data_IF_803400187327
#
_entry.id   IF_803400187327
#
_cell.length_a   1.000
_cell.length_b   1.000
_cell.length_c   1.000
_cell.angle_alpha   90.00
_cell.angle_beta   90.00
_cell.angle_gamma   90.00
#
_symmetry.space_group_name_H-M   'P 1'
#
loop_
_entity.id
_entity.type
_entity.pdbx_description
1 polymer ?
#
# COMPACT_ATOMS: atom_id res chain seq x y z
N UNK A 1 5.74 -3.94 19.64
CA UNK A 1 6.38 -3.46 18.12
C UNK A 1 7.48 -2.95 18.75
N UNK A 2 8.42 -3.97 17.82
CA UNK A 2 9.49 -2.77 18.13
C UNK A 2 10.23 -2.85 16.60
N UNK A 3 10.69 -1.56 15.98
CA UNK A 3 11.20 -1.30 15.07
C UNK A 3 11.10 0.49 14.68
N UNK A 4 11.54 0.94 14.20
CA UNK A 4 11.56 2.24 13.33
C UNK A 4 10.42 2.24 11.83
N UNK A 5 9.61 3.24 12.34
CA UNK A 5 8.35 3.65 11.02
C UNK A 5 8.63 4.74 10.71
N UNK A 6 9.23 4.82 9.56
CA UNK A 6 9.11 6.12 8.81
C UNK A 6 7.68 6.62 8.37
N UNK A 7 6.96 7.85 8.55
CA UNK A 7 5.99 8.21 8.17
C UNK A 7 6.29 9.46 7.08
N UNK A 8 5.44 9.19 6.02
CA UNK A 8 5.63 10.66 4.99
C UNK A 8 3.72 11.14 4.14
N UNK A 9 3.70 12.02 4.81
CA UNK A 9 1.79 12.58 4.89
C UNK A 9 2.08 13.92 4.56
N UNK A 10 1.65 14.88 3.93
CA UNK A 10 1.01 15.97 3.79
C UNK A 10 0.43 16.42 4.74
N UNK A 11 -0.99 15.76 5.64
CA UNK A 11 -1.51 16.35 5.86
C UNK A 11 -0.74 16.30 7.76
N UNK A 12 -0.38 17.19 8.43
CA UNK A 12 -0.30 17.20 10.15
C UNK A 12 -0.75 16.23 11.23
N UNK A 13 -1.87 16.52 10.82
CA UNK A 13 -2.91 15.41 11.68
C UNK A 13 -2.87 14.19 11.46
N UNK A 14 -2.51 13.76 10.16
CA UNK A 14 -2.76 12.30 9.38
C UNK A 14 -1.22 11.89 10.38
N UNK A 15 -0.15 12.67 10.14
CA UNK A 15 0.91 12.46 11.10
C UNK A 15 1.06 12.22 11.96
N UNK A 16 0.57 13.31 12.86
CA UNK A 16 0.10 13.34 14.51
C UNK A 16 -0.21 12.00 15.11
N UNK A 17 -1.33 11.52 14.25
CA UNK A 17 -2.59 10.68 14.63
C UNK A 17 -1.50 9.29 14.42
N UNK A 18 -0.98 9.17 13.28
CA UNK A 18 -0.17 8.08 12.98
C UNK A 18 1.29 7.40 14.53
N UNK A 19 1.35 8.85 14.33
CA UNK A 19 2.86 8.76 15.17
C UNK A 19 2.50 8.45 16.73
N UNK A 20 1.22 9.28 16.93
CA UNK A 20 1.03 8.51 18.15
C UNK A 20 0.07 7.25 18.52
N UNK A 21 -0.40 6.73 17.49
CA UNK A 21 -0.53 5.32 17.23
C UNK A 21 0.79 4.32 17.53
N UNK A 22 1.42 4.48 16.28
CA UNK A 22 2.36 3.57 16.46
C UNK A 22 3.64 3.47 17.57
N UNK A 23 3.84 5.31 18.40
CA UNK A 23 4.75 5.13 19.39
C UNK A 23 3.67 4.41 20.69
N UNK A 24 2.52 4.33 21.06
CA UNK A 24 1.96 3.54 21.99
C UNK A 24 1.59 1.77 21.88
N UNK A 25 1.99 1.56 20.26
CA UNK A 25 2.32 0.37 19.83
C UNK A 25 3.97 -0.48 20.21
N UNK A 26 4.66 0.38 20.94
CA UNK A 26 6.07 0.27 21.07
C UNK A 26 7.20 0.94 20.09
N UNK A 27 6.84 1.40 18.64
CA UNK A 27 7.73 1.68 17.60
C UNK A 27 8.15 2.98 17.79
N UNK A 28 9.32 3.11 17.32
CA UNK A 28 10.30 4.48 17.38
C UNK A 28 9.79 5.09 15.71
N UNK A 29 9.07 6.59 15.81
CA UNK A 29 8.38 6.94 14.63
C UNK A 29 9.34 8.01 14.09
N UNK A 30 9.61 8.08 12.90
CA UNK A 30 10.41 9.39 11.92
C UNK A 30 8.87 10.17 11.03
N UNK A 31 8.62 11.09 11.01
CA UNK A 31 7.55 11.89 10.24
C UNK A 31 7.41 12.87 9.44
N UNK A 32 7.59 13.51 8.24
CA UNK A 32 7.54 14.07 7.29
C UNK A 32 6.51 14.35 6.41
N UNK A 33 6.46 15.56 5.68
CA UNK A 33 5.46 15.80 4.64
C UNK A 33 6.08 15.96 3.70
N UNK A 34 7.33 15.68 3.54
CA UNK A 34 8.41 15.33 2.03
C UNK A 34 8.87 14.17 1.65
N UNK A 35 9.20 13.92 0.33
CA UNK A 35 9.67 12.96 -0.28
C UNK A 35 11.06 13.03 -0.21
N UNK A 36 11.48 14.08 -0.41
CA UNK A 36 13.08 14.61 0.19
C UNK A 36 13.30 14.03 1.35
N UNK A 37 13.08 14.61 2.62
CA UNK A 37 13.04 14.24 3.88
C UNK A 37 12.90 12.82 3.90
N UNK A 38 12.35 11.90 3.74
CA UNK A 38 11.75 10.54 3.17
C UNK A 38 13.05 9.70 2.76
N UNK A 39 13.26 10.41 1.57
CA UNK A 39 14.69 9.70 0.72
C UNK A 39 15.55 9.66 1.60
N UNK A 40 16.29 11.00 1.91
CA UNK A 40 17.00 10.73 3.05
C UNK A 40 17.15 9.75 3.97
N UNK A 41 16.14 9.88 4.71
CA UNK A 41 16.17 8.68 5.72
C UNK A 41 16.04 7.53 5.53
N UNK A 42 16.31 7.05 4.65
CA UNK A 42 16.08 5.57 3.57
C UNK A 42 16.84 5.26 2.89
N UNK A 43 18.08 6.60 2.67
CA UNK A 43 19.36 6.41 2.29
C UNK A 43 20.57 6.41 3.15
N UNK A 44 19.95 6.86 4.52
CA UNK A 44 20.86 6.67 5.76
C UNK A 44 21.03 5.16 6.40
N UNK A 45 19.93 4.70 5.46
CA UNK A 45 19.52 3.23 6.31
C UNK A 45 18.86 2.91 7.73
N UNK A 46 17.63 4.10 7.47
CA UNK A 46 17.21 4.21 8.12
C UNK A 46 15.67 3.58 8.03
N UNK A 47 14.88 3.18 9.05
CA UNK A 47 13.26 2.87 9.14
C UNK A 47 13.36 1.03 8.90
N UNK A 48 12.46 0.24 9.31
CA UNK A 48 12.15 -0.95 8.98
C UNK A 48 11.14 -1.12 8.33
N UNK A 49 10.08 -0.19 8.69
CA UNK A 49 8.97 -0.02 7.83
C UNK A 49 8.69 1.34 7.44
N UNK A 50 8.07 1.72 6.00
CA UNK A 50 7.78 2.92 5.36
C UNK A 50 6.29 3.03 5.34
N UNK A 51 5.70 3.98 5.40
CA UNK A 51 4.46 4.57 5.32
C UNK A 51 3.99 5.34 4.26
N UNK A 52 3.89 5.89 3.26
CA UNK A 52 4.01 6.99 2.39
C UNK A 52 2.43 7.09 2.08
N UNK A 53 2.24 8.58 1.86
CA UNK A 53 0.90 8.96 1.13
C UNK A 53 1.49 8.80 -0.60
N UNK A 54 0.42 8.72 -1.23
CA UNK A 54 0.89 8.90 -2.45
C UNK A 54 0.94 10.66 -2.90
N UNK A 55 -0.22 11.51 -2.22
CA UNK A 55 0.26 12.37 -3.25
C UNK A 55 0.82 13.73 -1.66
N UNK A 56 2.21 13.76 -2.45
CA UNK A 56 2.86 14.54 -1.19
C UNK A 56 3.09 15.90 -2.45
N UNK A 57 3.77 16.67 -1.94
CA UNK A 57 3.63 18.28 -2.34
C UNK A 57 5.01 18.54 -2.99
N UNK A 58 6.20 17.76 -2.78
CA UNK A 58 7.14 17.14 -3.52
C UNK A 58 7.36 15.80 -4.42
N UNK A 59 6.35 15.42 -4.24
CA UNK A 59 6.13 14.38 -5.51
C UNK A 59 5.33 13.22 -5.55
N UNK A 60 5.27 11.95 -6.41
CA UNK A 60 4.01 10.78 -5.96
C UNK A 60 4.98 9.72 -4.97
N UNK A 61 4.27 9.51 -4.13
CA UNK A 61 4.81 8.35 -3.28
C UNK A 61 4.83 7.22 -3.93
N UNK A 62 3.90 6.75 -4.66
CA UNK A 62 4.33 5.75 -5.83
C UNK A 62 5.48 5.94 -6.95
N UNK A 63 5.82 6.47 -7.44
CA UNK A 63 7.04 6.59 -8.29
C UNK A 63 8.06 6.51 -7.56
N UNK A 64 8.42 6.42 -5.95
CA UNK A 64 9.61 6.36 -4.89
C UNK A 64 9.63 4.84 -5.12
N UNK A 65 8.30 3.48 -5.29
CA UNK A 65 8.55 2.46 -5.01
C UNK A 65 9.88 1.68 -5.68
N UNK A 66 10.19 1.66 -6.96
CA UNK A 66 11.11 1.06 -8.04
C UNK A 66 12.45 1.53 -7.41
N UNK A 67 12.42 2.78 -6.78
CA UNK A 67 14.10 2.99 -6.52
C UNK A 67 14.22 2.57 -4.85
N UNK A 68 12.98 3.05 -3.93
CA UNK A 68 13.82 1.87 -2.82
C UNK A 68 13.84 0.72 -3.20
N UNK A 69 12.79 -0.03 -3.58
CA UNK A 69 12.99 -1.76 -4.13
C UNK A 69 14.43 -2.47 -4.51
N UNK A 70 15.18 -1.07 -5.28
CA UNK A 70 16.16 -1.17 -6.18
C UNK A 70 17.52 -1.13 -4.62
N UNK A 71 17.18 -0.52 -3.93
CA UNK A 71 18.28 0.06 -3.11
C UNK A 71 17.99 -0.90 -2.06
N UNK A 72 17.02 -1.25 -1.16
CA UNK A 72 16.30 -1.39 -0.13
C UNK A 72 15.01 -2.62 -0.24
N UNK A 73 15.61 -3.92 -1.04
CA UNK A 73 14.59 -4.28 -1.84
C UNK A 73 13.58 -4.96 -0.49
N UNK A 74 14.30 -5.75 1.21
CA UNK A 74 13.25 -6.49 1.84
C UNK A 74 12.83 -5.03 2.54
N UNK A 75 12.89 -3.96 2.80
CA UNK A 75 11.74 -2.66 3.18
C UNK A 75 10.75 -2.87 2.75
N UNK A 76 9.71 -2.84 3.51
CA UNK A 76 8.10 -2.92 3.32
C UNK A 76 7.67 -1.37 3.27
N UNK A 77 7.32 -1.38 2.14
CA UNK A 77 6.30 0.04 2.21
C UNK A 77 5.11 -0.36 2.39
N UNK A 78 4.04 0.58 2.97
CA UNK A 78 2.86 0.65 2.87
C UNK A 78 2.22 1.92 2.38
N UNK A 79 1.46 2.23 1.47
CA UNK A 79 1.13 3.01 0.92
C UNK A 79 -0.36 3.51 1.18
N UNK A 80 -0.66 4.56 1.48
CA UNK A 80 -1.98 5.41 2.19
C UNK A 80 -2.52 6.38 1.03
N UNK A 81 -3.43 6.66 0.87
CA UNK A 81 -4.17 6.99 -0.54
C UNK A 81 -5.66 7.99 -0.27
N UNK A 82 -6.03 9.05 -0.59
CA UNK A 82 -6.66 9.35 -0.21
C UNK A 82 -8.12 8.82 -1.96
N UNK A 83 -7.12 8.72 -2.92
CA UNK A 83 -7.58 7.96 -3.86
C UNK A 83 -8.52 6.61 -3.97
N UNK A 84 -9.20 6.08 -3.68
CA UNK A 84 -9.65 5.21 -3.46
C UNK A 84 -10.25 4.53 -4.81
N UNK A 85 -9.29 4.03 -5.10
CA UNK A 85 -9.47 3.79 -6.66
C UNK A 85 -8.43 1.99 -7.02
N UNK A 86 -9.54 1.08 -7.35
CA UNK A 86 -8.28 -0.31 -7.78
C UNK A 86 -7.67 -0.01 -8.25
N UNK A 87 -7.42 0.57 -9.19
CA UNK A 87 -6.13 1.12 -10.17
C UNK A 87 -4.99 1.57 -9.18
N UNK A 88 -5.18 2.30 -8.49
CA UNK A 88 -4.35 2.64 -7.25
C UNK A 88 -3.29 1.90 -6.68
N UNK A 89 -4.29 0.79 -6.09
CA UNK A 89 -4.07 -0.68 -5.23
C UNK A 89 -3.33 -1.24 -6.51
N UNK A 90 -3.56 -1.30 -7.55
CA UNK A 90 -3.05 -2.77 -8.64
C UNK A 90 -1.74 -1.45 -8.84
N UNK A 91 -1.35 -0.26 -9.08
CA UNK A 91 -0.17 0.41 -9.80
C UNK A 91 0.46 0.25 -8.37
N UNK A 92 -0.34 0.18 -7.43
CA UNK A 92 1.13 0.12 -5.76
C UNK A 92 1.41 -1.38 -5.64
N UNK A 93 0.45 -2.23 -5.72
CA UNK A 93 1.15 -3.71 -6.22
C UNK A 93 2.31 -3.53 -7.19
N UNK A 94 2.06 -3.52 -8.31
CA UNK A 94 2.79 -3.77 -9.46
C UNK A 94 4.03 -3.04 -9.08
N UNK A 95 4.16 -1.71 -8.66
CA UNK A 95 5.62 -1.23 -8.17
C UNK A 95 5.95 -1.73 -7.22
N UNK A 96 5.65 -3.12 -5.83
CA UNK A 96 6.15 -3.49 -5.21
C UNK A 96 5.49 -2.91 -3.75
N UNK A 97 4.63 -2.06 -3.79
CA UNK A 97 4.32 -1.87 -2.39
C UNK A 97 4.14 -3.28 -1.47
N UNK A 98 4.81 -3.15 -0.33
CA UNK A 98 3.63 -4.59 0.74
C UNK A 98 2.62 -4.52 1.04
N UNK A 99 1.60 -3.36 1.08
CA UNK A 99 0.16 -3.34 1.38
C UNK A 99 -0.11 -1.77 0.70
N UNK A 100 -1.61 -1.49 1.03
CA UNK A 100 -2.15 -0.39 -0.50
C UNK A 100 -3.32 -0.04 1.09
N UNK A 101 -3.78 0.96 1.53
CA UNK A 101 -4.55 1.39 2.64
C UNK A 101 -5.32 2.36 2.22
N UNK A 102 -6.81 2.51 1.49
CA UNK A 102 -7.45 3.62 0.91
C UNK A 102 -7.86 4.56 2.53
N UNK A 103 -7.67 5.99 2.28
CA UNK A 103 -8.29 7.29 3.38
C UNK A 103 -9.89 7.11 3.17
N UNK A 104 -10.71 7.36 4.20
CA UNK A 104 -10.23 7.10 5.93
C UNK A 104 -9.62 5.14 6.01
N UNK A 105 -8.77 5.60 6.60
CA UNK A 105 -8.42 4.20 7.09
C UNK A 105 -8.44 3.78 9.11
N UNK A 106 -8.78 2.40 9.11
CA UNK A 106 -8.69 1.96 10.51
C UNK A 106 -7.24 1.88 10.87
N UNK A 107 -7.24 2.44 12.13
CA UNK A 107 -5.83 2.42 12.62
C UNK A 107 -5.23 1.05 13.15
N UNK A 108 -6.49 0.09 13.46
CA UNK A 108 -6.30 -1.04 14.21
C UNK A 108 -5.59 -1.76 12.76
N UNK A 109 -6.27 -1.50 11.69
CA UNK A 109 -6.04 -2.25 10.07
C UNK A 109 -4.61 -1.63 9.96
N UNK A 110 -4.50 -1.08 9.79
CA UNK A 110 -2.50 -0.38 9.88
C UNK A 110 -2.00 -0.87 11.11
N UNK A 111 -2.58 -0.67 12.03
CA UNK A 111 -1.35 -1.75 12.97
C UNK A 111 -1.05 -2.95 12.93
N UNK A 112 -1.89 -3.42 12.44
CA UNK A 112 -2.03 -4.96 12.16
C UNK A 112 -1.10 -5.39 11.05
N UNK A 113 -1.28 -4.58 9.79
CA UNK A 113 -0.38 -4.67 8.80
C UNK A 113 1.21 -4.13 9.32
N UNK A 114 1.05 -2.88 9.71
CA UNK A 114 2.97 -2.37 10.39
C UNK A 114 3.25 -4.43 11.02
N UNK A 115 2.77 -4.45 12.28
CA UNK A 115 3.17 -5.42 13.01
C UNK A 115 3.63 -7.17 12.13
N UNK A 116 2.79 -7.13 10.92
CA UNK A 116 2.95 -8.07 10.34
C UNK A 116 4.32 -7.72 9.50
N UNK A 117 4.48 -6.50 8.79
CA UNK A 117 5.39 -6.33 8.11
C UNK A 117 7.16 -5.96 8.49
N UNK A 118 7.15 -6.32 9.92
CA UNK A 118 8.36 -6.00 10.83
C UNK A 118 8.96 -7.19 11.30
N UNK A 119 7.47 -8.44 11.46
CA UNK A 119 7.54 -9.63 11.44
C UNK A 119 8.28 -10.76 10.54
N UNK A 120 7.70 -10.03 9.51
CA UNK A 120 8.50 -10.63 8.18
C UNK A 120 9.69 -9.75 7.68
N UNK A 121 10.31 -9.16 8.31
CA UNK A 121 11.84 -8.97 8.08
C UNK A 121 12.80 -10.23 8.60
N UNK A 122 12.45 -11.18 9.75
CA UNK A 122 13.08 -11.93 9.87
C UNK A 122 13.26 -13.49 8.84
N UNK A 123 11.93 -13.45 8.30
CA UNK A 123 12.13 -14.71 7.51
C UNK A 123 12.04 -14.40 5.77
N UNK A 124 12.97 -14.56 5.10
CA UNK A 124 13.33 -14.63 3.65
C UNK A 124 12.18 -15.59 3.12
N UNK A 125 11.29 -15.64 3.04
CA UNK A 125 10.53 -16.09 2.35
C UNK A 125 8.74 -15.38 1.99
N UNK A 126 9.57 -15.57 0.40
CA UNK A 126 7.79 -14.93 -0.28
C UNK A 126 6.75 -15.72 -0.75
N UNK A 127 5.98 -15.76 0.53
CA UNK A 127 4.50 -16.07 0.49
C UNK A 127 3.86 -15.32 1.20
N UNK A 128 3.07 -14.78 0.20
CA UNK A 128 2.12 -13.68 -0.54
C UNK A 128 0.96 -15.17 0.02
N UNK A 129 1.24 -14.80 1.69
CA UNK A 129 0.06 -16.05 2.52
C UNK A 129 -1.12 -14.98 2.63
N UNK A 130 -1.83 -15.21 1.82
CA UNK A 130 -3.39 -15.30 1.90
C UNK A 130 -3.91 -15.43 3.37
N UNK A 131 -4.08 -14.73 4.00
CA UNK A 131 -4.95 -14.41 4.98
C UNK A 131 -6.16 -13.90 4.64
N UNK A 132 -7.06 -14.78 4.05
CA UNK A 132 -8.10 -14.68 3.58
C UNK A 132 -9.52 -13.07 4.96
N UNK A 133 -8.67 -12.13 5.13
CA UNK A 133 -9.54 -11.07 5.88
C UNK A 133 -10.19 -10.07 4.81
N UNK A 134 -11.08 -10.68 3.85
CA UNK A 134 -11.63 -9.37 3.00
C UNK A 134 -12.03 -8.18 3.32
N UNK A 135 -11.35 -7.58 3.23
CA UNK A 135 -11.72 -5.85 3.47
C UNK A 135 -12.77 -5.59 2.93
N UNK A 136 -14.07 -5.39 3.63
CA UNK A 136 -15.03 -5.48 2.72
C UNK A 136 -15.32 -3.58 2.13
N UNK A 137 -14.35 -3.08 2.36
CA UNK A 137 -14.47 -1.77 1.53
C UNK A 137 -13.70 -1.46 0.19
N UNK A 138 -13.32 -2.76 -0.51
CA UNK A 138 -12.69 -2.94 -1.62
C UNK A 138 -13.97 -3.32 -2.40
N UNK A 139 -14.92 -2.48 -3.35
CA UNK A 139 -15.83 -2.85 -4.18
C UNK A 139 -15.44 -4.59 -5.18
N UNK A 140 -14.46 -5.07 -5.22
CA UNK A 140 -13.90 -6.12 -5.77
C UNK A 140 -13.04 -6.96 -4.85
N UNK A 141 -13.84 -8.17 -4.47
CA UNK A 141 -13.47 -9.19 -3.54
C UNK A 141 -12.86 -10.39 -3.93
N UNK A 142 -11.51 -10.65 -4.02
CA UNK A 142 -10.86 -11.37 -4.77
C UNK A 142 -9.38 -11.21 -4.53
N UNK A 143 -8.42 -12.58 -3.86
CA UNK A 143 -7.57 -12.57 -3.26
C UNK A 143 -6.55 -13.61 -5.00
N UNK A 144 -7.59 -14.34 -4.63
CA UNK A 144 -6.88 -15.56 -5.82
C UNK A 144 -6.16 -14.96 -7.16
N UNK A 145 -5.38 -16.14 -7.36
CA UNK A 145 -4.54 -15.78 -8.69
C UNK A 145 -5.21 -15.27 -9.54
N UNK A 146 -6.00 -16.20 -9.97
CA UNK A 146 -7.11 -15.62 -11.48
C UNK A 146 -7.49 -14.36 -10.93
N UNK A 147 -7.79 -13.89 -9.94
CA UNK A 147 -8.68 -12.45 -9.97
C UNK A 147 -7.01 -11.46 -9.70
N UNK A 148 -6.02 -11.64 -9.85
CA UNK A 148 -4.78 -11.07 -9.98
C UNK A 148 -4.62 -10.71 -11.27
N UNK A 149 -4.96 -11.98 -12.17
CA UNK A 149 -4.88 -11.58 -13.60
C UNK A 149 -6.12 -10.53 -14.31
N UNK A 150 -6.97 -10.59 -13.61
CA UNK A 150 -8.24 -9.79 -14.18
C UNK A 150 -8.12 -8.48 -13.64
N UNK A 151 -7.22 -8.17 -12.42
CA UNK A 151 -6.96 -6.77 -12.30
C UNK A 151 -5.46 -5.75 -13.19
N UNK A 152 -4.67 -7.31 -13.27
CA UNK A 152 -3.67 -6.84 -14.51
C UNK A 152 -4.43 -6.23 -15.60
N UNK A 153 -5.44 -7.51 -16.33
CA UNK A 153 -5.91 -7.48 -17.49
C UNK A 153 -6.74 -5.80 -17.54
N UNK A 154 -7.64 -5.81 -16.42
CA UNK A 154 -8.92 -4.13 -16.36
C UNK A 154 -7.66 -3.17 -15.98
N UNK A 155 -6.41 -3.17 -15.35
CA UNK A 155 -5.36 -1.70 -15.67
C UNK A 155 -4.87 -1.96 -16.75
N UNK A 156 -4.87 -2.33 -17.84
CA UNK A 156 -3.87 -2.13 -18.85
C UNK A 156 -5.47 -1.83 -20.18
N UNK A 157 -6.84 -2.14 -19.77
CA UNK A 157 -7.91 -1.76 -20.64
C UNK A 157 -8.32 -0.51 -20.49
N UNK A 158 -8.15 0.15 -18.83
CA UNK A 158 -8.62 1.45 -18.85
C UNK A 158 -7.90 2.30 -19.11
N UNK A 159 -6.67 2.13 -19.63
CA UNK A 159 -5.95 3.10 -20.83
C UNK A 159 -6.00 3.21 -21.92
N UNK A 160 -7.04 2.47 -22.43
CA UNK A 160 -7.04 2.18 -23.96
C UNK A 160 -8.96 2.62 -24.48
N UNK A 161 -8.71 2.66 -25.53
CA UNK A 161 -10.08 3.27 -26.01
C UNK A 161 -10.98 1.65 -26.24
N UNK A 162 -10.14 0.58 -26.16
CA UNK A 162 -10.55 -0.79 -26.65
C UNK A 162 -12.33 -0.63 -26.05
N UNK A 163 -13.28 -1.44 -26.77
CA UNK A 163 -14.51 -2.05 -26.42
C UNK A 163 -14.05 -3.28 -25.76
N UNK A 164 -14.50 -3.41 -24.16
CA UNK A 164 -14.15 -4.70 -23.44
C UNK A 164 -15.50 -5.08 -23.38
N UNK A 165 -15.27 -6.65 -23.72
CA UNK A 165 -16.64 -7.77 -23.25
C UNK A 165 -15.93 -8.37 -21.98
N UNK A 166 -16.95 -8.28 -21.32
CA UNK A 166 -17.03 -8.75 -20.05
C UNK A 166 -18.11 -10.35 -19.97
N UNK A 167 -17.17 -11.62 -20.14
CA UNK A 167 -18.15 -12.75 -19.80
C UNK A 167 -17.77 -13.40 -18.16
N UNK A 168 -19.12 -14.15 -17.88
CA UNK A 168 -19.17 -15.00 -16.39
C UNK A 168 -20.58 -15.19 -16.01
N UNK A 169 -20.70 -16.46 -15.30
CA UNK A 169 -22.07 -16.39 -14.80
C UNK A 169 -22.49 -15.13 -14.32
N UNK A 170 -24.00 -15.76 -13.96
CA UNK A 170 -24.88 -14.62 -12.99
C UNK A 170 -24.26 -14.53 -11.80
N UNK A 171 -24.18 -13.42 -10.97
CA UNK A 171 -23.69 -13.19 -9.80
C UNK A 171 -22.32 -12.87 -9.56
N UNK A 172 -21.32 -13.28 -10.86
CA UNK A 172 -19.98 -13.29 -10.42
C UNK A 172 -19.46 -11.76 -10.32
N UNK A 173 -20.02 -10.78 -10.17
CA UNK A 173 -19.63 -9.21 -9.53
C UNK A 173 -19.37 -8.32 -11.14
N UNK A 174 -19.66 -8.90 -12.14
CA UNK A 174 -19.86 -8.32 -13.54
C UNK A 174 -19.92 -6.94 -13.72
N UNK A 175 -21.00 -6.67 -12.68
CA UNK A 175 -21.72 -4.61 -13.01
C UNK A 175 -20.88 -3.87 -11.91
N UNK A 176 -20.04 -4.65 -10.72
CA UNK A 176 -19.10 -4.01 -10.16
C UNK A 176 -17.73 -3.71 -10.66
N UNK A 177 -17.04 -4.86 -12.09
CA UNK A 177 -16.10 -4.17 -12.73
C UNK A 177 -16.45 -3.08 -14.10
N UNK A 178 -17.64 -3.05 -14.21
CA UNK A 178 -18.18 -2.08 -15.70
C UNK A 178 -18.21 -0.67 -15.18
N UNK A 179 -18.17 -0.75 -13.48
CA UNK A 179 -18.68 0.69 -12.86
C UNK A 179 -16.90 1.59 -12.25
#
# INVERSE_FOLDING_TARGET
MDGTILVADDDRTIRAVLTQALTRAGCKVRATGSIETLWRWIDEGDGDVVISDVNLPDGDGLEMLPAIKRKRKDLPVIIISAQNTVITAIKASELGAYDYLPKPFDLKKLLSKVNKALSNQGTNNNIIQQDGAVDPELPLIGSSPLMQDVYRFLARVLHTDLSTIITGESGTGKDLLAH
#
